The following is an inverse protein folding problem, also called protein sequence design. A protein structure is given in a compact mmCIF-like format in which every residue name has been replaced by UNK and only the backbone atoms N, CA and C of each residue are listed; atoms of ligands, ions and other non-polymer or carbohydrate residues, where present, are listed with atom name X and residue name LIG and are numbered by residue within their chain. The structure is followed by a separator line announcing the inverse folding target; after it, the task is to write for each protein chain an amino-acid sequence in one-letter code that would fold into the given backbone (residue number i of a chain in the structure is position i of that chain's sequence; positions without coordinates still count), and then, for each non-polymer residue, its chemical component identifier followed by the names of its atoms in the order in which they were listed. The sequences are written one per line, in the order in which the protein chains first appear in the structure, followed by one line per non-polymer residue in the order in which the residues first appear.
data_IF_245587791467
#
_entry.id   IF_245587791467
#
_cell.length_a   1.000
_cell.length_b   1.000
_cell.length_c   1.000
_cell.angle_alpha   90.00
_cell.angle_beta   90.00
_cell.angle_gamma   90.00
#
_symmetry.space_group_name_H-M   'P 1'
#
loop_
_entity.id
_entity.type
_entity.pdbx_description
1 polymer ?
#
# COMPACT_ATOMS: atom_id res chain seq x y z
N UNK A 1 1.72 -46.91 -9.22
CA UNK A 1 1.74 -45.99 -7.79
C UNK A 1 0.55 -44.94 -7.82
N UNK A 2 -0.51 -45.16 -7.03
CA UNK A 2 -1.85 -45.16 -7.39
C UNK A 2 -1.76 -43.72 -6.91
N UNK A 3 -2.98 -42.85 -7.30
CA UNK A 3 -3.29 -42.05 -8.18
C UNK A 3 -3.34 -40.86 -6.84
N UNK A 4 -3.81 -41.87 -5.14
CA UNK A 4 -3.85 -40.92 -4.05
C UNK A 4 -2.53 -40.85 -3.72
N UNK A 5 -1.47 -41.68 -3.77
CA UNK A 5 0.01 -41.57 -4.06
C UNK A 5 0.64 -40.20 -4.26
N UNK A 6 0.39 -40.35 -5.35
CA UNK A 6 0.92 -39.03 -5.98
C UNK A 6 0.19 -37.76 -5.39
N UNK A 7 -1.44 -37.58 -5.54
CA UNK A 7 -1.26 -36.87 -4.92
C UNK A 7 -0.92 -35.87 -3.43
N UNK A 8 -1.11 -37.45 -2.33
CA UNK A 8 0.33 -37.05 -1.05
C UNK A 8 1.09 -36.34 -1.28
N UNK A 9 2.06 -36.95 -2.01
CA UNK A 9 3.33 -36.23 -2.29
C UNK A 9 3.35 -35.27 -2.70
N UNK A 10 2.71 -34.53 -3.78
CA UNK A 10 2.63 -33.50 -4.44
C UNK A 10 1.79 -31.98 -2.99
N UNK A 11 0.85 -32.42 -2.19
CA UNK A 11 0.00 -32.10 -0.96
C UNK A 11 1.25 -32.24 -0.21
N UNK A 12 2.26 -32.45 -0.12
CA UNK A 12 3.29 -32.73 1.17
C UNK A 12 4.70 -32.12 0.67
N UNK A 13 5.04 -32.11 -0.60
CA UNK A 13 5.91 -31.14 -1.19
C UNK A 13 5.26 -29.55 -1.62
N UNK A 14 3.75 -29.04 -1.55
CA UNK A 14 3.32 -27.61 -1.38
C UNK A 14 3.69 -27.33 -0.59
N UNK A 15 2.96 -27.88 0.88
CA UNK A 15 3.18 -27.70 2.19
C UNK A 15 4.84 -27.08 2.52
N UNK A 16 5.50 -28.04 2.18
CA UNK A 16 7.16 -27.90 2.34
C UNK A 16 7.80 -26.81 1.69
N UNK A 17 7.31 -26.54 0.85
CA UNK A 17 7.79 -25.40 -0.49
C UNK A 17 7.09 -24.22 0.32
N UNK A 18 5.56 -24.28 0.69
CA UNK A 18 5.17 -23.24 1.46
C UNK A 18 5.84 -22.57 3.04
N UNK A 19 5.95 -23.83 3.16
CA UNK A 19 7.12 -23.65 5.00
C UNK A 19 8.46 -22.45 4.72
N UNK A 20 8.48 -22.88 3.27
CA UNK A 20 10.27 -22.72 2.95
C UNK A 20 10.03 -21.48 2.99
N UNK A 21 9.00 -20.72 2.00
CA UNK A 21 8.79 -19.44 1.56
C UNK A 21 8.08 -18.49 2.92
N UNK A 22 7.59 -19.40 4.02
CA UNK A 22 7.35 -18.95 5.24
C UNK A 22 7.76 -17.80 5.94
N UNK A 23 9.38 -18.15 6.24
CA UNK A 23 10.22 -17.28 6.85
C UNK A 23 10.49 -15.99 6.52
N UNK A 24 10.18 -15.46 5.31
CA UNK A 24 10.35 -14.34 4.52
C UNK A 24 8.58 -13.46 4.67
N UNK A 25 7.55 -14.05 4.89
CA UNK A 25 6.73 -13.10 4.19
C UNK A 25 5.13 -13.09 5.00
N UNK A 26 4.43 -11.87 5.29
CA UNK A 26 3.49 -11.70 6.17
C UNK A 26 2.39 -12.49 5.92
N UNK A 27 1.57 -12.99 7.10
CA UNK A 27 0.07 -13.94 7.13
C UNK A 27 -0.30 -13.62 6.29
N UNK A 28 -1.20 -12.25 6.00
CA UNK A 28 -1.89 -11.88 4.41
C UNK A 28 -2.22 -12.73 3.44
N UNK A 29 -0.22 -12.25 2.77
CA UNK A 29 0.28 -12.31 1.73
C UNK A 29 0.30 -14.27 1.39
N UNK A 30 0.53 -15.10 2.89
CA UNK A 30 0.14 -16.30 2.79
C UNK A 30 -1.18 -17.05 2.34
N UNK A 31 -1.82 -16.30 2.84
CA UNK A 31 -3.59 -16.92 2.69
C UNK A 31 -4.50 -16.60 1.42
N UNK A 32 -3.66 -15.42 1.02
CA UNK A 32 -4.15 -14.77 -0.88
C UNK A 32 -3.07 -15.80 -1.64
N UNK A 33 -1.84 -15.83 -1.48
CA UNK A 33 -1.27 -17.03 -2.56
C UNK A 33 -2.03 -18.80 -2.07
N UNK A 34 -1.94 -19.37 -0.74
CA UNK A 34 -2.88 -20.49 -0.76
C UNK A 34 -3.78 -20.49 -1.20
N UNK A 35 -5.26 -19.24 -1.23
CA UNK A 35 -6.44 -19.67 -1.85
C UNK A 35 -6.37 -19.40 -3.31
N UNK A 36 -5.17 -18.88 -3.70
CA UNK A 36 -5.06 -18.74 -5.24
C UNK A 36 -4.90 -19.82 -5.87
N UNK A 37 -3.96 -20.74 -4.97
CA UNK A 37 -3.58 -21.36 -5.16
C UNK A 37 -4.05 -23.11 -5.26
N UNK A 38 -5.40 -23.01 -4.18
CA UNK A 38 -6.31 -23.37 -4.00
C UNK A 38 -7.14 -23.34 -5.07
N UNK A 39 -8.07 -22.26 -5.20
CA UNK A 39 -8.66 -22.58 -6.43
C UNK A 39 -7.99 -22.23 -7.62
N UNK A 40 -7.21 -22.61 -8.38
CA UNK A 40 -6.70 -22.81 -9.17
C UNK A 40 -6.57 -24.33 -9.25
N UNK A 41 -6.34 -25.28 -8.14
CA UNK A 41 -6.35 -26.72 -8.22
C UNK A 41 -8.12 -27.17 -8.11
N UNK A 42 -8.15 -26.36 -7.74
CA UNK A 42 -9.94 -26.60 -7.25
C UNK A 42 -10.54 -26.38 -8.85
N UNK A 43 -10.33 -25.58 -9.48
CA UNK A 43 -10.94 -25.31 -11.12
C UNK A 43 -10.63 -26.36 -11.91
N UNK A 44 -9.24 -26.91 -11.39
CA UNK A 44 -8.04 -27.83 -12.62
C UNK A 44 -8.95 -29.31 -12.11
N UNK A 45 -9.73 -29.17 -11.14
CA UNK A 45 -9.82 -30.72 -10.62
C UNK A 45 -11.80 -30.59 -11.28
N UNK A 46 -12.13 -29.82 -10.70
CA UNK A 46 -13.36 -29.34 -11.55
C UNK A 46 -13.64 -29.37 -13.02
N UNK A 47 -12.61 -28.99 -13.96
CA UNK A 47 -12.15 -29.27 -14.99
C UNK A 47 -12.36 -30.81 -15.65
N UNK A 48 -10.94 -31.42 -14.81
CA UNK A 48 -10.54 -32.62 -15.35
C UNK A 48 -11.91 -33.34 -14.73
N UNK A 49 -12.61 -33.60 -13.85
CA UNK A 49 -13.90 -34.56 -13.75
C UNK A 49 -15.17 -33.96 -14.53
N UNK A 50 -15.28 -32.88 -14.71
CA UNK A 50 -16.17 -32.66 -15.79
C UNK A 50 -15.68 -33.18 -17.18
N UNK A 51 -14.14 -33.18 -17.64
CA UNK A 51 -13.72 -34.35 -18.91
C UNK A 51 -13.86 -35.48 -18.52
N UNK A 52 -13.71 -35.99 -17.34
CA UNK A 52 -13.85 -37.23 -17.72
C UNK A 52 -14.85 -37.80 -17.43
N UNK A 53 -16.22 -36.89 -17.10
CA UNK A 53 -17.48 -37.38 -16.83
C UNK A 53 -18.20 -37.09 -18.77
N UNK A 54 -17.85 -36.10 -19.31
CA UNK A 54 -17.86 -35.92 -20.45
C UNK A 54 -17.16 -37.19 -21.59
N UNK A 55 -15.93 -37.92 -20.88
CA UNK A 55 -15.26 -39.10 -21.81
C UNK A 55 -16.08 -40.38 -21.02
N UNK A 56 -16.64 -40.20 -20.33
CA UNK A 56 -17.72 -41.86 -20.08
C UNK A 56 -19.13 -41.72 -20.50
N UNK A 57 -19.56 -40.61 -20.89
CA UNK A 57 -20.60 -40.67 -21.87
C UNK A 57 -20.23 -40.98 -23.51
N UNK A 58 -19.33 -40.81 -23.81
CA UNK A 58 -18.81 -40.90 -25.14
C UNK A 58 -18.57 -42.59 -25.55
N UNK A 59 -18.75 -43.55 -24.50
CA UNK A 59 -18.04 -44.82 -24.70
C UNK A 59 -19.28 -45.96 -24.17
N UNK A 60 -20.89 -45.23 -23.61
CA UNK A 60 -21.83 -46.14 -23.26
C UNK A 60 -22.43 -45.84 -24.26
N UNK A 61 -23.31 -46.75 -25.14
CA UNK A 61 -24.27 -46.86 -26.15
C UNK A 61 -24.47 -45.67 -27.39
N UNK A 62 -24.43 -47.10 -28.44
CA UNK A 62 -25.37 -46.58 -29.27
C UNK A 62 -26.76 -47.14 -29.12
N UNK A 63 -27.75 -46.37 -28.68
CA UNK A 63 -28.94 -46.25 -28.79
C UNK A 63 -29.65 -45.16 -29.30
N UNK A 64 -30.97 -45.01 -29.59
CA UNK A 64 -32.24 -44.57 -30.70
C UNK A 64 -32.06 -43.08 -30.21
N UNK A 65 -32.75 -42.34 -31.37
CA UNK A 65 -32.96 -40.64 -31.02
C UNK A 65 -34.39 -40.66 -30.14
N UNK A 66 -34.08 -39.80 -29.10
CA UNK A 66 -34.82 -39.33 -28.29
C UNK A 66 -34.79 -38.99 -26.89
N UNK A 67 -33.80 -37.94 -26.51
CA UNK A 67 -34.86 -37.43 -25.23
C UNK A 67 -33.83 -35.98 -25.36
N UNK A 68 -34.65 -34.69 -24.84
CA UNK A 68 -34.44 -33.26 -25.04
C UNK A 68 -33.71 -33.26 -23.60
N UNK A 69 -33.29 -33.95 -22.79
CA UNK A 69 -32.47 -34.21 -21.42
C UNK A 69 -30.98 -33.32 -21.57
N UNK A 70 -30.32 -34.09 -22.95
CA UNK A 70 -29.17 -33.76 -22.65
C UNK A 70 -28.66 -32.18 -23.77
N UNK A 71 -29.78 -31.55 -24.07
CA UNK A 71 -29.52 -30.40 -24.94
C UNK A 71 -29.96 -29.41 -23.73
N UNK A 72 -30.96 -29.43 -22.54
CA UNK A 72 -30.92 -28.95 -21.09
C UNK A 72 -29.78 -28.53 -20.22
N UNK A 73 -29.39 -29.81 -19.97
CA UNK A 73 -28.08 -30.01 -19.32
C UNK A 73 -26.97 -29.42 -19.58
N UNK A 74 -27.22 -29.30 -20.97
CA UNK A 74 -25.68 -28.35 -21.71
C UNK A 74 -26.44 -26.62 -21.43
N UNK A 75 -27.41 -26.76 -21.91
CA UNK A 75 -27.88 -25.01 -21.43
C UNK A 75 -27.72 -24.48 -20.07
N UNK A 76 -28.26 -25.74 -19.36
CA UNK A 76 -28.14 -25.44 -18.17
C UNK A 76 -26.33 -24.94 -17.68
N UNK A 77 -25.45 -25.82 -17.84
CA UNK A 77 -24.03 -25.76 -17.57
C UNK A 77 -23.41 -24.43 -17.98
N UNK A 78 -23.97 -23.89 -19.60
CA UNK A 78 -23.55 -22.93 -20.23
C UNK A 78 -23.74 -21.22 -19.77
N UNK A 79 -24.94 -21.50 -19.16
CA UNK A 79 -25.46 -20.46 -18.27
C UNK A 79 -24.89 -20.44 -16.99
N UNK A 80 -24.57 -20.92 -16.16
CA UNK A 80 -24.18 -21.55 -15.39
C UNK A 80 -22.49 -21.17 -15.20
N UNK A 81 -21.79 -21.66 -16.18
CA UNK A 81 -20.44 -21.21 -16.48
C UNK A 81 -20.41 -19.57 -17.00
N UNK A 82 -21.48 -18.96 -17.65
CA UNK A 82 -21.39 -17.67 -18.05
C UNK A 82 -22.09 -16.40 -16.95
N UNK A 83 -22.68 -16.94 -16.08
CA UNK A 83 -23.18 -16.50 -14.55
C UNK A 83 -21.47 -16.63 -13.92
N UNK A 84 -21.20 -17.64 -13.34
CA UNK A 84 -19.91 -17.59 -12.95
C UNK A 84 -18.17 -16.72 -13.25
N UNK A 85 -18.85 -16.57 -15.07
CA UNK A 85 -17.73 -15.68 -15.27
C UNK A 85 -18.07 -14.40 -15.25
N UNK A 86 -19.07 -13.88 -15.34
CA UNK A 86 -19.46 -12.64 -14.90
C UNK A 86 -19.37 -11.82 -14.01
N UNK A 87 -19.38 -12.94 -12.38
CA UNK A 87 -19.30 -12.17 -11.34
C UNK A 87 -17.84 -12.62 -10.80
N UNK A 88 -16.83 -12.97 -12.01
CA UNK A 88 -15.37 -13.07 -11.89
C UNK A 88 -14.48 -11.34 -11.33
N UNK A 89 -13.79 -11.34 -10.67
CA UNK A 89 -13.26 -10.00 -10.52
C UNK A 89 -12.05 -9.70 -11.82
N UNK A 90 -11.42 -10.98 -11.90
CA UNK A 90 -10.43 -11.42 -12.95
C UNK A 90 -10.83 -11.09 -14.25
N UNK A 91 -10.06 -10.61 -15.47
CA UNK A 91 -10.40 -10.37 -16.84
C UNK A 91 -10.41 -11.45 -17.08
N UNK A 92 -11.26 -12.24 -17.96
CA UNK A 92 -10.92 -13.47 -18.57
C UNK A 92 -11.38 -13.40 -20.32
N UNK A 93 -10.18 -13.87 -20.76
CA UNK A 93 -10.13 -13.64 -22.40
C UNK A 93 -9.74 -15.14 -23.27
N UNK A 94 -10.56 -15.58 -23.95
CA UNK A 94 -11.07 -16.82 -24.37
C UNK A 94 -10.43 -16.50 -26.51
N UNK A 95 -9.38 -17.22 -27.11
CA UNK A 95 -8.85 -17.20 -28.34
C UNK A 95 -8.99 -18.36 -29.03
N UNK A 96 -9.17 -18.41 -30.30
CA UNK A 96 -9.02 -19.26 -31.22
C UNK A 96 -7.75 -19.43 -31.74
N UNK A 97 -7.55 -20.07 -32.79
CA UNK A 97 -6.21 -20.66 -33.73
C UNK A 97 -6.08 -19.43 -34.35
N UNK A 98 -6.98 -18.45 -34.73
CA UNK A 98 -6.56 -17.42 -35.56
C UNK A 98 -6.63 -16.06 -34.35
N UNK A 99 -6.23 -16.13 -33.03
CA UNK A 99 -6.19 -15.07 -32.48
C UNK A 99 -7.18 -13.75 -32.12
N UNK A 100 -8.73 -14.38 -32.80
CA UNK A 100 -9.91 -13.69 -32.43
C UNK A 100 -10.79 -14.50 -30.96
N UNK A 101 -11.38 -13.25 -30.46
CA UNK A 101 -11.66 -13.80 -29.03
C UNK A 101 -13.07 -14.52 -29.62
N UNK A 102 -12.76 -15.57 -29.04
CA UNK A 102 -14.59 -16.44 -28.99
C UNK A 102 -15.21 -16.17 -27.84
N UNK A 103 -14.37 -15.89 -26.42
CA UNK A 103 -15.54 -15.34 -25.06
C UNK A 103 -14.72 -14.48 -24.35
N UNK A 104 -15.38 -13.36 -23.49
CA UNK A 104 -15.05 -12.76 -22.58
C UNK A 104 -15.85 -12.63 -21.45
N UNK A 105 -15.38 -12.39 -20.32
CA UNK A 105 -16.00 -11.83 -19.13
C UNK A 105 -16.27 -10.06 -18.88
N UNK A 106 -16.82 -10.06 -18.38
CA UNK A 106 -17.33 -8.30 -17.96
C UNK A 106 -16.52 -7.42 -17.73
N UNK A 107 -15.05 -8.17 -16.68
CA UNK A 107 -13.91 -7.85 -16.35
C UNK A 107 -13.05 -7.25 -17.19
N UNK A 108 -12.87 -8.64 -18.42
CA UNK A 108 -12.14 -8.16 -19.97
C UNK A 108 -12.73 -6.85 -20.03
N UNK A 109 -14.15 -6.51 -20.78
CA UNK A 109 -14.53 -5.72 -21.05
C UNK A 109 -14.16 -3.88 -20.32
N UNK A 110 -13.95 -4.24 -19.34
CA UNK A 110 -13.57 -3.15 -18.52
C UNK A 110 -11.56 -2.95 -18.43
N UNK A 111 -11.03 -3.91 -19.05
CA UNK A 111 -9.80 -3.90 -19.28
C UNK A 111 -9.34 -3.14 -20.25
N UNK A 112 -9.90 -3.98 -21.57
CA UNK A 112 -10.04 -3.28 -22.65
C UNK A 112 -11.19 -2.22 -23.68
N UNK A 113 -11.76 -1.78 -22.63
CA UNK A 113 -12.97 -0.18 -22.48
C UNK A 113 -12.28 0.96 -23.55
N UNK A 114 -11.14 0.73 -23.98
CA UNK A 114 -10.79 1.76 -24.71
C UNK A 114 -11.65 1.17 -26.55
N UNK A 115 -11.62 0.17 -26.91
CA UNK A 115 -12.42 -0.50 -28.36
C UNK A 115 -14.05 -0.44 -27.89
N UNK A 116 -14.36 0.18 -28.97
CA UNK A 116 -16.04 0.44 -28.83
C UNK A 116 -16.21 -0.91 -29.34
N UNK A 117 -17.38 -1.39 -28.57
CA UNK A 117 -18.15 -2.39 -28.83
C UNK A 117 -18.03 -3.93 -28.01
N UNK A 118 -18.33 -4.58 -28.29
CA UNK A 118 -17.80 -5.79 -28.06
C UNK A 118 -16.95 -6.74 -28.71
N UNK A 119 -15.99 -7.47 -27.55
CA UNK A 119 -14.51 -8.01 -28.08
C UNK A 119 -14.89 -8.94 -29.05
N UNK A 120 -15.99 -9.92 -28.64
CA UNK A 120 -15.97 -11.17 -29.37
C UNK A 120 -15.65 -10.91 -30.84
N UNK A 121 -15.12 -11.87 -31.55
CA UNK A 121 -14.84 -12.07 -33.18
C UNK A 121 -13.91 -11.65 -33.52
N UNK A 122 -13.49 -9.80 -32.81
CA UNK A 122 -12.33 -9.26 -33.03
C UNK A 122 -11.19 -10.16 -33.14
N UNK A 123 -10.50 -9.53 -33.73
CA UNK A 123 -8.46 -9.98 -33.57
C UNK A 123 -8.12 -9.26 -31.98
N UNK A 124 -7.36 -10.32 -31.42
CA UNK A 124 -6.53 -9.52 -29.95
C UNK A 124 -5.73 -8.38 -30.94
N UNK A 125 -5.18 -8.29 -31.94
CA UNK A 125 -4.70 -6.97 -32.44
C UNK A 125 -5.60 -5.52 -32.46
N UNK A 126 -6.78 -5.90 -32.37
CA UNK A 126 -8.18 -4.47 -32.40
C UNK A 126 -7.89 -4.03 -30.86
N UNK A 127 -7.90 -5.08 -29.84
CA UNK A 127 -8.09 -4.94 -28.45
C UNK A 127 -6.87 -4.14 -27.82
N UNK A 128 -5.67 -4.83 -28.35
CA UNK A 128 -4.43 -4.19 -27.57
C UNK A 128 -3.05 -4.45 -28.58
N UNK A 129 -2.58 -3.19 -28.57
CA UNK A 129 -0.95 -3.11 -29.20
C UNK A 129 0.17 -3.91 -28.06
N UNK A 130 -0.26 -4.57 -26.77
CA UNK A 130 0.54 -4.52 -26.04
C UNK A 130 1.78 -5.93 -26.53
N UNK A 131 3.21 -5.79 -26.68
CA UNK A 131 3.68 -6.95 -27.59
C UNK A 131 3.50 -8.29 -26.57
N UNK A 132 3.88 -7.80 -24.85
CA UNK A 132 3.92 -9.13 -24.42
C UNK A 132 2.66 -9.67 -23.85
N UNK A 133 1.22 -9.26 -24.13
CA UNK A 133 -0.27 -9.88 -24.20
C UNK A 133 -0.28 -10.72 -25.78
N UNK A 134 0.13 -10.09 -26.73
CA UNK A 134 0.36 -10.89 -28.28
C UNK A 134 1.67 -11.96 -28.68
N UNK A 135 2.88 -11.86 -27.65
CA UNK A 135 3.42 -12.65 -27.27
C UNK A 135 3.33 -14.09 -26.73
N UNK A 136 2.36 -13.86 -25.48
CA UNK A 136 1.41 -14.79 -24.47
C UNK A 136 0.68 -15.54 -25.22
N UNK A 137 -0.13 -14.74 -25.83
CA UNK A 137 -1.04 -15.80 -26.60
C UNK A 137 -0.85 -16.58 -27.74
N UNK A 138 0.56 -15.72 -28.62
CA UNK A 138 0.86 -16.40 -29.49
C UNK A 138 1.35 -18.34 -29.11
N UNK A 139 2.22 -17.51 -27.86
CA UNK A 139 3.09 -18.89 -27.77
C UNK A 139 1.91 -20.21 -26.49
N UNK A 140 1.07 -19.67 -26.59
CA UNK A 140 -0.02 -20.47 -26.04
C UNK A 140 -1.04 -21.60 -27.48
N UNK A 141 -1.27 -20.69 -28.21
CA UNK A 141 -1.80 -21.25 -29.17
C UNK A 141 -0.64 -22.03 -30.31
N UNK A 142 0.32 -21.39 -30.55
CA UNK A 142 0.86 -21.78 -31.43
C UNK A 142 1.99 -23.17 -30.89
N UNK A 143 2.16 -22.92 -29.98
CA UNK A 143 3.61 -23.70 -29.07
C UNK A 143 3.08 -24.73 -28.46
N UNK A 144 1.70 -24.30 -28.38
CA UNK A 144 0.99 -25.10 -26.87
C UNK A 144 1.72 -25.21 -25.31
N UNK A 145 2.49 -23.49 -25.10
CA UNK A 145 3.28 -23.58 -23.78
C UNK A 145 2.36 -22.63 -23.14
N UNK A 146 2.46 -22.90 -21.82
CA UNK A 146 1.62 -21.84 -21.26
C UNK A 146 2.46 -20.53 -20.82
N UNK A 147 2.32 -19.30 -20.87
CA UNK A 147 2.89 -18.15 -20.03
C UNK A 147 2.55 -16.99 -19.22
N UNK A 148 3.04 -16.85 -18.45
CA UNK A 148 2.73 -15.93 -17.39
C UNK A 148 3.53 -14.58 -17.66
N UNK A 149 3.17 -13.62 -17.48
CA UNK A 149 3.87 -12.06 -17.86
C UNK A 149 3.02 -10.99 -17.10
N UNK A 150 3.96 -9.88 -16.50
CA UNK A 150 3.18 -8.46 -16.41
C UNK A 150 2.99 -7.75 -17.29
N UNK A 151 1.74 -6.94 -17.51
CA UNK A 151 1.59 -6.16 -18.13
C UNK A 151 0.83 -4.76 -17.73
N UNK A 152 1.77 -3.99 -18.01
CA UNK A 152 0.83 -2.58 -17.74
C UNK A 152 -0.28 -1.75 -18.98
N UNK A 153 -0.95 -1.77 -18.78
CA UNK A 153 -2.00 -1.09 -19.85
C UNK A 153 -2.39 0.28 -19.86
N UNK A 154 -2.29 0.68 -20.64
CA UNK A 154 -2.34 2.41 -20.91
C UNK A 154 -1.36 3.37 -20.49
N UNK A 155 -0.42 3.05 -20.91
CA UNK A 155 1.08 3.78 -20.39
C UNK A 155 1.40 3.76 -19.14
N UNK A 156 2.53 4.83 -18.92
CA UNK A 156 3.03 4.58 -17.65
C UNK A 156 2.52 5.19 -16.72
N UNK A 157 1.79 4.31 -15.87
CA UNK A 157 1.20 4.55 -14.38
C UNK A 157 -0.03 3.94 -14.50
N UNK A 158 -0.36 3.47 -15.83
CA UNK A 158 -1.87 2.59 -15.56
C UNK A 158 -1.87 1.28 -15.06
N UNK A 159 -3.08 0.63 -15.07
CA UNK A 159 -3.39 -0.33 -14.19
C UNK A 159 -2.15 -1.67 -14.75
N UNK A 160 -2.19 -2.65 -13.79
CA UNK A 160 -0.61 -3.44 -13.92
C UNK A 160 -1.61 -4.91 -13.98
N UNK A 161 -1.46 -5.75 -14.28
CA UNK A 161 -1.97 -6.99 -14.43
C UNK A 161 -0.73 -7.97 -14.51
N UNK A 162 -0.89 -9.47 -14.04
CA UNK A 162 -0.55 -10.50 -13.64
C UNK A 162 -1.43 -11.14 -15.12
N UNK A 163 -0.99 -11.71 -16.22
CA UNK A 163 -1.16 -12.23 -17.05
C UNK A 163 -0.98 -13.69 -17.22
N UNK A 164 -1.49 -14.77 -17.09
CA UNK A 164 -1.32 -16.05 -17.15
C UNK A 164 -2.25 -16.62 -18.63
N UNK A 165 -1.76 -16.98 -19.29
CA UNK A 165 -2.36 -17.65 -20.39
C UNK A 165 -1.88 -19.11 -20.81
N UNK A 166 -2.84 -19.68 -20.90
CA UNK A 166 -3.42 -21.16 -20.28
C UNK A 166 -3.63 -21.81 -21.84
N UNK A 167 -3.08 -22.57 -23.03
CA UNK A 167 -3.22 -23.10 -23.92
C UNK A 167 -4.72 -23.71 -23.98
N UNK A 168 -5.75 -24.20 -24.42
CA UNK A 168 -7.07 -24.73 -24.93
C UNK A 168 -7.18 -25.54 -25.94
N UNK A 169 -7.88 -26.63 -26.03
CA UNK A 169 -8.15 -27.17 -26.76
C UNK A 169 -9.81 -27.39 -27.24
N UNK A 170 -10.42 -26.39 -28.19
CA UNK A 170 -11.39 -25.94 -28.21
C UNK A 170 -12.56 -26.53 -28.92
N UNK A 171 -11.97 -27.84 -29.55
CA UNK A 171 -13.29 -28.74 -30.24
C UNK A 171 -12.71 -30.18 -29.91
N UNK A 172 -13.78 -31.30 -29.79
CA UNK A 172 -13.20 -32.68 -29.27
C UNK A 172 -12.49 -33.35 -30.53
N UNK A 173 -12.94 -33.40 -31.78
CA UNK A 173 -12.76 -33.60 -33.15
C UNK A 173 -11.24 -33.31 -34.52
N UNK A 174 -11.43 -32.01 -33.92
CA UNK A 174 -11.23 -31.54 -35.17
C UNK A 174 -9.27 -30.19 -34.75
N UNK A 175 -9.20 -30.36 -33.67
CA UNK A 175 -7.59 -30.38 -33.14
C UNK A 175 -7.67 -28.86 -32.66
N UNK A 176 -8.66 -27.98 -32.99
CA UNK A 176 -8.61 -26.87 -32.91
C UNK A 176 -7.89 -25.97 -31.69
N UNK A 177 -6.99 -25.31 -31.82
CA UNK A 177 -6.51 -24.84 -30.42
C UNK A 177 -6.51 -23.59 -30.76
N UNK A 178 -6.97 -23.11 -28.90
CA UNK A 178 -7.25 -22.21 -28.69
C UNK A 178 -6.47 -21.49 -27.66
N UNK A 179 -6.38 -20.17 -26.29
CA UNK A 179 -6.01 -19.71 -25.34
C UNK A 179 -6.94 -19.03 -24.53
N UNK A 180 -6.71 -19.06 -23.19
CA UNK A 180 -7.21 -18.54 -22.27
C UNK A 180 -6.31 -17.66 -21.45
N UNK A 181 -6.30 -16.67 -21.60
CA UNK A 181 -6.10 -15.41 -20.84
C UNK A 181 -6.60 -15.00 -19.58
N UNK A 182 -5.76 -14.99 -18.69
CA UNK A 182 -6.62 -14.46 -17.22
C UNK A 182 -5.90 -13.60 -16.90
N UNK A 183 -6.56 -12.46 -16.67
CA UNK A 183 -5.66 -10.89 -16.59
C UNK A 183 -5.88 -10.89 -14.55
N UNK A 184 -5.37 -10.70 -13.76
CA UNK A 184 -5.48 -10.63 -12.51
C UNK A 184 -4.89 -9.20 -12.16
N UNK A 185 -5.62 -8.57 -11.66
CA UNK A 185 -4.92 -6.90 -11.05
C UNK A 185 -4.36 -6.70 -10.08
N UNK A 186 -2.68 -6.56 -10.13
CA UNK A 186 -1.86 -6.32 -9.17
C UNK A 186 -1.58 -5.05 -8.72
N UNK A 187 -2.56 -4.07 -9.47
CA UNK A 187 -1.77 -2.44 -9.68
C UNK A 187 -1.47 -2.24 -8.05
N UNK A 188 -2.25 -2.15 -6.82
CA UNK A 188 -1.88 -2.03 -6.02
C UNK A 188 -0.60 -2.76 -5.45
N UNK A 189 -0.99 -3.89 -5.73
CA UNK A 189 0.69 -5.20 -5.12
C UNK A 189 2.08 -4.29 -5.69
N UNK A 190 1.71 -4.06 -7.01
CA UNK A 190 3.33 -3.12 -7.93
C UNK A 190 3.24 -2.07 -7.29
N UNK A 191 2.31 -1.23 -7.09
CA UNK A 191 2.62 0.45 -6.02
C UNK A 191 3.16 0.20 -4.81
N UNK A 192 2.44 -0.70 -3.98
CA UNK A 192 3.10 -0.62 -2.84
C UNK A 192 4.67 -1.44 -2.89
N UNK A 193 5.07 -2.36 -3.61
CA UNK A 193 6.20 -3.00 -3.38
C UNK A 193 7.20 -1.87 -4.30
N UNK A 194 6.99 -1.15 -5.38
CA UNK A 194 7.64 0.11 -5.91
C UNK A 194 8.00 1.28 -4.53
N UNK A 195 6.79 1.65 -3.71
CA UNK A 195 7.08 2.47 -2.65
C UNK A 195 8.12 1.82 -1.91
N UNK A 196 8.12 0.40 -0.94
CA UNK A 196 8.77 -0.34 -0.83
C UNK A 196 9.93 -0.17 -0.76
N UNK A 197 9.99 -0.28 -2.52
CA UNK A 197 11.88 -0.79 -3.14
C UNK A 197 12.21 0.73 -2.62
N UNK A 198 11.84 2.20 -3.35
CA UNK A 198 12.18 3.41 -3.52
C UNK A 198 12.37 3.84 -2.11
N UNK A 199 12.09 3.25 -0.70
CA UNK A 199 11.99 3.82 0.63
C UNK A 199 13.31 3.20 1.30
N UNK A 200 13.70 1.92 0.66
CA UNK A 200 14.76 0.70 1.01
C UNK A 200 15.96 1.53 -0.19
N UNK A 201 16.06 1.73 -1.17
CA UNK A 201 16.84 2.38 -1.69
C UNK A 201 17.33 4.19 -1.70
N UNK A 202 16.13 4.76 -0.83
CA UNK A 202 16.39 5.87 -0.11
C UNK A 202 17.18 6.20 1.52
N UNK A 203 16.67 4.95 2.20
CA UNK A 203 17.63 4.64 3.03
C UNK A 203 18.82 4.31 2.69
N UNK A 204 19.06 3.51 1.65
CA UNK A 204 20.59 2.98 1.52
C UNK A 204 21.52 4.21 1.15
N UNK A 205 21.01 5.14 0.21
CA UNK A 205 21.44 6.58 0.24
C UNK A 205 21.57 7.71 1.03
N UNK A 206 20.78 7.76 1.93
CA UNK A 206 20.96 8.82 3.24
C UNK A 206 21.83 7.86 4.48
N UNK A 207 21.99 7.00 4.45
CA UNK A 207 23.09 6.28 5.49
C UNK A 207 24.74 6.09 4.54
N UNK A 208 24.39 6.12 3.57
CA UNK A 208 25.74 5.98 2.70
C UNK A 208 26.61 7.38 2.96
N UNK A 209 25.85 8.54 3.04
CA UNK A 209 26.69 9.86 2.32
C UNK A 209 27.21 10.58 3.40
N UNK A 210 26.56 10.38 5.13
CA UNK A 210 27.09 10.65 6.11
C UNK A 210 27.89 9.71 6.82
N UNK A 211 28.08 8.54 6.13
CA UNK A 211 29.38 7.27 6.28
C UNK A 211 30.60 7.45 5.55
N UNK A 212 30.34 7.99 4.33
CA UNK A 212 31.48 8.08 3.77
C UNK A 212 31.94 9.67 3.92
N UNK A 213 31.67 10.44 4.76
CA UNK A 213 32.10 11.49 4.98
C UNK A 213 33.00 11.62 6.23
N UNK A 214 32.49 10.75 7.07
CA UNK A 214 33.31 9.83 8.18
C UNK A 214 34.55 9.31 8.27
N UNK A 215 33.98 8.22 7.44
CA UNK A 215 35.37 7.67 6.71
C UNK A 215 36.79 8.48 6.20
N UNK A 216 36.23 9.19 5.32
CA UNK A 216 37.35 10.58 4.60
C UNK A 216 37.83 11.29 5.88
N UNK A 217 37.05 11.42 6.84
CA UNK A 217 37.28 13.04 7.75
C UNK A 217 38.42 11.81 8.87
N UNK A 218 37.97 10.72 9.17
CA UNK A 218 39.20 9.81 10.21
C UNK A 218 40.10 9.52 9.30
N UNK A 219 40.27 9.23 7.67
CA UNK A 219 41.43 8.83 7.03
C UNK A 219 42.22 9.98 7.20
N UNK A 220 41.56 11.20 7.21
CA UNK A 220 42.63 12.66 6.93
C UNK A 220 42.92 12.73 8.44
N UNK A 221 42.20 12.58 9.40
CA UNK A 221 43.03 12.67 10.64
C UNK A 221 44.26 11.84 10.71
N UNK A 222 44.36 10.35 10.24
CA UNK A 222 45.19 9.30 10.46
C UNK A 222 46.48 9.58 9.54
N UNK A 223 46.38 10.31 8.25
CA UNK A 223 47.22 10.87 7.67
C UNK A 223 47.86 11.97 7.79
N UNK A 224 47.91 12.74 9.21
CA UNK A 224 48.89 13.42 9.94
C UNK A 224 47.93 14.65 10.29
N UNK A 225 46.78 14.98 9.96
CA UNK A 225 45.82 15.68 10.57
C UNK A 225 45.78 15.93 11.72
N UNK A 226 45.72 14.99 12.63
CA UNK A 226 45.56 15.29 13.78
C UNK A 226 46.41 15.79 14.85
N UNK A 227 47.76 16.09 14.18
CA UNK A 227 48.89 16.72 14.69
C UNK A 227 48.46 18.60 14.50
N UNK A 228 47.48 18.91 13.70
CA UNK A 228 47.21 20.15 14.06
C UNK A 228 46.22 20.62 14.28
N UNK A 229 46.00 21.28 15.75
CA UNK A 229 45.11 21.18 16.90
C UNK A 229 44.04 21.66 16.21
N UNK A 230 43.93 23.27 15.31
CA UNK A 230 42.59 23.71 14.23
C UNK A 230 41.81 22.98 13.84
N UNK A 231 42.28 22.31 12.68
CA UNK A 231 41.81 21.27 11.65
C UNK A 231 41.36 20.12 12.61
N UNK A 232 42.31 19.20 13.22
CA UNK A 232 41.48 17.83 14.08
C UNK A 232 40.10 18.39 14.81
N UNK A 233 40.38 19.36 15.19
CA UNK A 233 39.01 19.92 16.12
C UNK A 233 37.93 20.00 14.94
N UNK A 234 38.09 20.41 13.99
CA UNK A 234 36.99 21.35 13.00
C UNK A 234 36.50 19.54 12.16
N UNK A 235 37.25 18.63 12.15
CA UNK A 235 37.24 17.07 11.28
C UNK A 235 36.59 16.40 12.60
N UNK A 236 36.83 16.61 13.97
CA UNK A 236 36.11 15.65 14.63
C UNK A 236 34.65 16.48 15.06
N UNK A 237 34.79 17.60 14.43
CA UNK A 237 33.23 18.74 14.90
C UNK A 237 32.31 17.55 13.57
N UNK A 238 32.97 17.86 12.05
CA UNK A 238 32.32 17.11 11.12
C UNK A 238 31.98 15.74 11.36
N UNK A 239 32.88 14.71 11.91
CA UNK A 239 32.24 13.14 12.24
C UNK A 239 30.94 13.28 13.19
N UNK A 240 31.62 14.19 14.30
CA UNK A 240 30.05 14.12 15.06
C UNK A 240 28.79 14.72 14.43
N UNK A 241 28.65 15.56 13.75
CA UNK A 241 27.48 16.24 13.40
C UNK A 241 27.09 14.72 12.27
N UNK A 242 27.76 14.62 11.65
CA UNK A 242 27.58 13.31 10.54
C UNK A 242 26.83 11.71 11.10
N UNK A 243 27.78 11.34 12.41
CA UNK A 243 27.20 10.57 13.23
C UNK A 243 25.44 10.85 14.37
N UNK A 244 25.96 11.88 14.38
CA UNK A 244 24.25 12.23 15.36
C UNK A 244 23.42 12.42 13.92
N UNK A 245 23.66 12.90 12.87
CA UNK A 245 22.71 12.81 11.58
C UNK A 245 22.48 11.10 10.95
N UNK A 246 22.95 10.66 11.37
CA UNK A 246 23.04 8.68 10.98
C UNK A 246 22.10 8.32 12.35
N UNK A 247 22.20 8.54 13.55
CA UNK A 247 21.36 8.28 14.83
C UNK A 247 20.07 8.79 14.32
N UNK A 248 19.32 9.86 14.23
CA UNK A 248 18.42 10.91 13.93
C UNK A 248 17.94 9.93 13.12
N UNK A 249 18.53 9.70 11.82
CA UNK A 249 17.86 8.87 10.65
C UNK A 249 17.09 7.30 11.04
N UNK A 250 17.81 6.80 11.73
CA UNK A 250 17.85 5.39 12.17
C UNK A 250 16.29 5.45 13.34
N UNK A 251 16.72 6.60 14.30
CA UNK A 251 15.74 6.70 14.99
C UNK A 251 13.97 7.11 14.53
N UNK A 252 14.31 8.23 13.25
CA UNK A 252 13.08 8.04 12.53
C UNK A 252 12.18 7.28 11.81
N UNK A 253 13.07 6.11 11.47
CA UNK A 253 12.95 4.52 9.96
C UNK A 253 11.99 3.83 11.33
N UNK A 254 12.77 3.81 12.29
CA UNK A 254 12.24 2.83 13.51
C UNK A 254 11.21 2.75 14.10
N UNK A 255 10.64 4.42 14.50
CA UNK A 255 9.58 4.97 14.68
C UNK A 255 8.93 4.81 13.45
N UNK A 256 9.05 5.00 12.18
CA UNK A 256 7.71 5.41 10.70
C UNK A 256 7.51 3.73 10.98
N UNK A 257 8.55 2.96 10.93
CA UNK A 257 8.35 1.59 11.01
C UNK A 257 6.94 0.70 11.92
N UNK A 258 7.55 1.50 13.05
CA UNK A 258 6.87 1.12 14.42
C UNK A 258 5.33 1.20 13.91
N UNK A 259 5.23 2.94 13.73
CA UNK A 259 3.99 3.50 13.26
C UNK A 259 2.89 2.85 12.22
N UNK A 260 3.57 2.61 11.34
CA UNK A 260 2.86 1.65 9.91
C UNK A 260 2.83 0.24 10.11
N UNK A 261 3.23 -0.38 11.09
CA UNK A 261 3.01 -1.58 11.48
C UNK A 261 1.72 -1.54 12.53
N UNK A 262 1.51 -0.67 13.08
CA UNK A 262 0.28 -0.35 13.63
C UNK A 262 0.69 -0.84 15.08
N UNK A 263 2.53 -1.20 15.39
CA UNK A 263 2.39 -1.33 17.24
C UNK A 263 2.49 -0.27 18.05
N UNK A 264 2.21 0.82 17.43
CA UNK A 264 2.30 2.08 18.01
C UNK A 264 1.05 2.22 18.54
N UNK A 265 0.53 1.96 19.65
CA UNK A 265 -0.36 2.50 20.92
C UNK A 265 -0.79 4.12 20.90
N UNK A 266 -1.61 4.80 20.38
CA UNK A 266 -1.94 5.76 20.72
C UNK A 266 -2.96 5.96 22.08
N UNK A 267 -2.44 6.43 23.33
CA UNK A 267 -3.08 7.03 24.46
C UNK A 267 -3.39 8.59 24.46
N UNK A 268 -4.85 8.84 24.36
CA UNK A 268 -5.06 9.95 23.88
C UNK A 268 -5.38 10.54 25.53
N UNK A 269 -5.25 11.47 26.25
CA UNK A 269 -5.42 12.28 27.10
C UNK A 269 -5.67 13.43 27.33
N UNK A 270 -5.96 14.12 27.85
CA UNK A 270 -6.30 16.10 27.84
C UNK A 270 -4.82 16.21 27.72
N UNK A 271 -4.38 16.67 26.87
CA UNK A 271 -3.28 17.93 27.03
C UNK A 271 -3.24 19.22 27.07
N UNK A 272 -2.95 19.64 28.37
CA UNK A 272 -2.89 21.61 27.93
C UNK A 272 -1.57 22.28 26.80
N UNK A 273 -2.35 22.72 25.86
CA UNK A 273 -1.79 22.69 24.81
C UNK A 273 -0.76 23.68 24.64
N UNK A 274 -1.27 24.64 25.44
CA UNK A 274 -0.37 26.05 25.92
C UNK A 274 1.27 25.62 26.46
N UNK A 275 1.09 24.79 27.80
CA UNK A 275 2.46 24.55 28.12
C UNK A 275 2.93 23.70 27.62
N UNK A 276 2.70 22.36 26.55
CA UNK A 276 3.35 21.73 25.70
C UNK A 276 4.22 22.04 24.96
N UNK A 277 3.82 23.63 24.07
CA UNK A 277 4.09 24.60 23.52
C UNK A 277 5.04 25.17 23.50
N UNK A 278 4.91 25.94 25.01
CA UNK A 278 5.69 26.36 25.76
C UNK A 278 7.47 25.56 26.26
N UNK A 279 7.18 24.41 26.43
CA UNK A 279 8.64 23.54 26.61
C UNK A 279 8.78 23.19 25.14
N UNK A 280 8.04 22.87 24.11
CA UNK A 280 9.04 23.33 22.62
C UNK A 280 9.57 24.07 22.29
N UNK A 281 8.86 25.24 22.48
CA UNK A 281 9.78 26.38 22.30
C UNK A 281 10.68 26.83 22.79
N UNK A 282 10.98 26.53 24.43
CA UNK A 282 11.59 26.78 25.06
C UNK A 282 13.15 25.67 24.58
N UNK A 283 13.22 24.26 24.45
CA UNK A 283 14.05 23.48 23.78
C UNK A 283 14.21 24.12 22.45
N UNK A 284 13.89 24.42 21.51
CA UNK A 284 14.05 25.16 20.59
C UNK A 284 14.69 26.68 20.24
N UNK A 285 14.46 27.17 21.65
CA UNK A 285 14.85 28.37 21.52
C UNK A 285 16.54 28.75 20.98
N UNK A 286 17.13 27.98 20.89
CA UNK A 286 18.77 28.05 20.95
C UNK A 286 18.91 28.00 19.54
N UNK A 287 18.07 27.18 18.70
CA UNK A 287 18.38 27.30 17.23
C UNK A 287 17.28 28.57 16.65
N UNK A 288 16.32 28.69 17.31
CA UNK A 288 15.37 29.81 16.46
C UNK A 288 16.71 30.93 16.51
N UNK A 289 17.15 31.51 17.89
CA UNK A 289 17.92 32.26 17.87
C UNK A 289 19.39 32.73 17.30
N UNK A 290 19.68 30.99 16.86
CA UNK A 290 20.87 30.95 15.96
C UNK A 290 20.75 31.75 14.14
N UNK A 291 19.25 31.85 13.92
CA UNK A 291 18.62 32.05 13.01
C UNK A 291 17.99 32.71 13.31
N UNK A 292 18.22 34.01 13.90
CA UNK A 292 17.39 35.18 14.40
C UNK A 292 15.45 35.21 13.84
N UNK A 293 15.42 33.60 14.63
CA UNK A 293 13.91 33.66 14.11
C UNK A 293 13.20 33.96 15.54
N UNK A 294 12.08 34.75 15.39
CA UNK A 294 11.14 34.85 16.39
C UNK A 294 9.90 34.33 16.41
N UNK A 295 9.88 33.24 17.94
CA UNK A 295 8.83 32.47 17.89
C UNK A 295 7.74 32.89 18.94
N UNK A 296 6.83 32.35 18.78
CA UNK A 296 5.39 32.93 19.64
C UNK A 296 4.68 31.61 19.95
N UNK A 297 3.98 31.52 20.99
CA UNK A 297 2.96 31.00 21.20
C UNK A 297 2.26 31.60 21.57
N UNK A 298 0.91 31.13 20.45
CA UNK A 298 -0.40 32.59 20.75
C UNK A 298 -1.53 31.28 20.70
N UNK A 299 -1.47 30.26 21.84
CA UNK A 299 -2.42 29.50 22.70
C UNK A 299 -2.87 29.86 23.07
N UNK A 300 -4.27 29.94 23.66
CA UNK A 300 -4.79 30.26 24.75
C UNK A 300 -4.69 28.92 25.84
N UNK A 301 -4.91 29.97 27.23
CA UNK A 301 -4.47 29.14 28.70
C UNK A 301 -5.02 28.30 28.77
N UNK A 302 -6.55 28.41 28.41
CA UNK A 302 -7.62 27.09 28.15
C UNK A 302 -7.40 26.22 27.85
N UNK A 303 -7.05 26.55 26.72
CA UNK A 303 -6.80 25.60 25.54
C UNK A 303 -5.99 23.85 25.89
N UNK A 304 -7.20 23.25 25.85
CA UNK A 304 -7.15 21.58 26.41
C UNK A 304 -7.36 20.80 25.14
N UNK A 305 -6.27 19.89 24.36
CA UNK A 305 -6.65 19.09 22.84
C UNK A 305 -6.36 17.65 23.75
N UNK A 306 -7.01 16.42 23.14
CA UNK A 306 -6.95 15.51 23.49
C UNK A 306 -6.16 14.50 22.79
N UNK A 307 -5.04 13.97 23.07
CA UNK A 307 -3.95 13.41 22.22
C UNK A 307 -2.85 12.95 23.31
N UNK A 308 -2.28 11.93 22.53
CA UNK A 308 -1.32 11.47 23.26
C UNK A 308 -0.02 12.47 23.85
N UNK A 309 0.35 12.87 24.68
CA UNK A 309 0.91 13.88 25.56
C UNK A 309 2.51 14.12 24.16
N UNK A 310 2.96 12.33 24.35
CA UNK A 310 4.48 12.42 23.99
C UNK A 310 4.34 12.55 21.86
N UNK A 311 3.04 11.91 21.64
CA UNK A 311 3.13 11.92 19.96
C UNK A 311 3.01 13.47 19.73
N UNK A 312 1.74 13.72 20.82
CA UNK A 312 1.40 15.03 19.87
C UNK A 312 2.87 16.18 20.46
N UNK A 313 3.52 15.74 21.14
CA UNK A 313 5.26 16.65 21.24
C UNK A 313 5.44 16.46 19.95
N UNK A 314 6.13 15.45 19.56
CA UNK A 314 6.89 14.86 18.42
C UNK A 314 6.38 15.70 17.54
N UNK A 315 4.95 15.31 17.19
CA UNK A 315 4.23 16.17 15.91
C UNK A 315 4.86 17.35 15.84
N UNK A 316 3.98 18.40 16.95
CA UNK A 316 4.72 20.02 16.82
C UNK A 316 6.35 20.21 16.83
N UNK A 317 7.18 19.49 17.42
CA UNK A 317 8.78 19.76 17.75
C UNK A 317 9.07 19.43 16.45
N UNK A 318 8.18 18.53 15.32
CA UNK A 318 8.98 18.63 13.85
C UNK A 318 8.55 19.53 13.04
N UNK A 319 7.33 20.06 13.35
CA UNK A 319 6.67 21.08 12.22
C UNK A 319 7.67 22.63 12.94
N UNK A 320 7.28 22.80 14.28
CA UNK A 320 7.85 24.52 14.68
C UNK A 320 9.57 23.88 14.54
N UNK A 321 10.11 22.67 14.44
CA UNK A 321 11.34 22.44 13.85
C UNK A 321 12.20 22.57 12.39
N UNK A 322 11.21 22.12 11.86
CA UNK A 322 10.85 23.01 10.20
C UNK A 322 10.64 24.18 9.96
N UNK A 323 9.88 24.79 10.42
CA UNK A 323 9.72 26.34 10.22
C UNK A 323 10.57 27.28 10.98
N UNK A 324 11.37 26.72 11.61
CA UNK A 324 12.12 28.05 12.08
C UNK A 324 14.00 27.18 10.86
N UNK A 325 13.99 26.01 10.56
CA UNK A 325 15.04 25.22 9.97
C UNK A 325 14.89 26.48 8.34
N UNK A 326 13.44 26.85 7.68
CA UNK A 326 12.87 26.86 6.39
C UNK A 326 12.71 28.65 6.65
N UNK A 327 12.75 29.08 7.93
CA UNK A 327 12.66 30.17 7.67
C UNK A 327 13.38 31.71 7.02
N UNK A 328 13.54 32.80 6.97
CA UNK A 328 14.12 33.81 6.23
C UNK A 328 14.83 34.34 7.90
N UNK A 329 16.03 34.80 7.50
CA UNK A 329 16.25 35.76 9.30
C UNK A 329 15.76 36.75 9.24
N UNK A 330 15.24 36.82 10.91
CA UNK A 330 14.28 37.85 11.35
C UNK A 330 12.83 37.78 10.91
N UNK A 331 12.65 35.98 10.38
CA UNK A 331 11.48 36.04 10.31
C UNK A 331 11.22 35.37 11.79
N UNK A 332 9.18 34.71 11.56
CA UNK A 332 8.51 34.41 12.68
C UNK A 332 8.18 33.36 12.62
N UNK A 333 7.70 32.35 13.43
CA UNK A 333 7.08 30.98 13.80
C UNK A 333 5.60 31.20 15.13
N UNK A 334 4.82 31.27 14.55
CA UNK A 334 3.57 31.13 15.32
C UNK A 334 2.93 30.05 15.75
N UNK A 335 2.42 29.42 16.91
CA UNK A 335 2.14 28.63 17.00
C UNK A 335 0.55 28.81 17.99
N UNK A 336 -0.83 28.40 17.19
CA UNK A 336 -2.29 29.23 17.37
C UNK A 336 -3.06 27.54 17.45
N UNK A 337 -4.45 27.88 17.98
CA UNK A 337 -5.25 26.72 18.46
C UNK A 337 -6.81 27.06 18.07
N UNK A 338 -7.19 26.51 17.01
CA UNK A 338 -8.71 27.05 17.11
C UNK A 338 -9.21 25.34 16.96
N UNK A 339 -10.70 25.91 17.89
CA UNK A 339 -11.78 24.81 18.03
C UNK A 339 -12.90 24.96 17.49
N UNK A 340 -13.59 24.19 16.32
CA UNK A 340 -14.46 24.58 15.30
C UNK A 340 -14.98 22.65 14.99
N UNK A 341 -15.79 22.47 15.96
CA UNK A 341 -15.95 20.92 15.96
C UNK A 341 -14.91 19.82 15.97
N UNK A 342 -13.39 20.17 15.53
CA UNK A 342 -12.24 19.21 15.59
C UNK A 342 -11.00 20.75 16.08
N UNK A 343 -10.33 19.74 16.66
CA UNK A 343 -8.99 20.58 17.55
C UNK A 343 -7.98 20.92 16.45
N UNK A 344 -7.73 22.14 16.06
CA UNK A 344 -6.98 22.26 14.91
C UNK A 344 -5.79 23.67 15.85
N UNK A 345 -4.74 22.79 15.61
CA UNK A 345 -3.01 23.40 15.84
C UNK A 345 -2.68 23.78 14.60
N UNK A 346 -2.42 25.11 14.53
CA UNK A 346 -1.17 25.67 13.52
C UNK A 346 -0.02 26.45 13.98
N UNK A 347 0.84 25.65 13.08
CA UNK A 347 2.00 25.85 13.13
C UNK A 347 2.32 26.55 11.60
N UNK A 348 2.24 28.15 11.90
CA UNK A 348 2.89 29.29 10.64
C UNK A 348 3.99 30.07 10.66
N UNK A 349 4.98 29.89 9.76
CA UNK A 349 5.90 30.19 9.48
C UNK A 349 6.13 31.57 8.09
N UNK A 350 6.93 32.69 8.57
CA UNK A 350 7.01 33.48 7.68
C UNK A 350 7.99 33.49 6.27
N UNK A 351 8.80 32.02 6.20
CA UNK A 351 9.90 31.36 5.28
C UNK A 351 10.12 31.55 3.82
N UNK A 352 10.31 30.84 3.60
CA UNK A 352 10.95 30.91 1.66
C UNK A 352 9.46 30.10 1.13
N UNK A 353 8.40 29.51 1.84
CA UNK A 353 6.82 29.13 1.15
C UNK A 353 8.02 27.30 0.63
N UNK A 354 6.60 27.12 -0.08
CA UNK A 354 6.54 25.68 -0.62
C UNK A 354 6.02 25.97 -2.10
N UNK A 355 6.56 25.80 -3.13
CA UNK A 355 5.94 25.53 -4.56
C UNK A 355 4.98 24.66 -4.51
N UNK A 356 3.73 25.10 -5.56
CA UNK A 356 2.51 24.36 -5.52
C UNK A 356 2.49 23.07 -5.91
N UNK A 357 3.75 22.65 -7.01
CA UNK A 357 3.69 21.47 -7.42
C UNK A 357 4.63 20.54 -6.31
N UNK A 358 4.98 21.49 -4.85
CA UNK A 358 5.49 19.97 -4.14
C UNK A 358 4.72 20.33 -3.14
N UNK A 359 3.57 20.97 -2.49
CA UNK A 359 2.47 20.77 -1.82
C UNK A 359 1.91 19.66 -1.20
N UNK A 360 1.91 18.86 -2.46
CA UNK A 360 0.84 17.45 -2.43
C UNK A 360 1.85 16.39 -1.86
N UNK A 361 3.50 16.61 -2.34
CA UNK A 361 4.01 15.50 -1.66
C UNK A 361 5.04 15.80 -0.54
N UNK A 362 5.16 16.68 -0.25
CA UNK A 362 5.98 17.27 1.09
C UNK A 362 5.51 16.19 2.43
N UNK A 363 4.74 15.69 2.34
CA UNK A 363 4.40 14.60 3.46
C UNK A 363 4.66 12.93 3.04
N UNK A 364 5.40 13.12 1.49
CA UNK A 364 5.80 11.58 1.06
C UNK A 364 7.38 11.21 1.78
N UNK A 365 7.43 10.56 2.14
CA UNK A 365 8.91 10.09 2.72
C UNK A 365 10.14 10.09 1.75
N UNK A 366 11.26 10.80 2.39
CA UNK A 366 12.18 11.13 1.90
C UNK A 366 12.24 12.32 0.91
N UNK A 367 11.06 12.90 1.20
CA UNK A 367 10.83 14.20 -0.09
C UNK A 367 11.28 15.82 0.53
N UNK A 368 11.88 15.71 -0.84
CA UNK A 368 12.47 17.10 -0.22
C UNK A 368 12.29 18.09 -1.30
N UNK A 369 11.88 18.98 -1.51
CA UNK A 369 11.61 20.58 -2.43
C UNK A 369 13.49 20.56 -2.64
N UNK A 370 13.94 20.92 -1.89
CA UNK A 370 15.88 21.54 -2.44
C UNK A 370 16.13 20.18 -1.55
N UNK A 371 17.06 19.11 -2.22
CA UNK A 371 17.95 18.29 -1.54
C UNK A 371 19.12 18.97 -1.06
N UNK A 372 19.72 19.57 -1.56
CA UNK A 372 21.22 20.38 -1.15
C UNK A 372 20.92 20.82 -0.09
N UNK A 373 20.26 21.80 -0.04
CA UNK A 373 19.74 22.99 1.13
C UNK A 373 19.74 21.85 2.25
N UNK A 374 18.67 21.03 2.23
CA UNK A 374 18.26 20.65 3.46
C UNK A 374 19.32 19.24 3.81
N UNK A 375 19.89 18.83 3.23
CA UNK A 375 21.21 18.03 4.01
C UNK A 375 21.92 19.02 4.64
N UNK A 376 22.39 20.36 4.38
CA UNK A 376 23.11 21.10 5.02
C UNK A 376 22.32 21.70 6.46
N UNK A 377 21.36 21.76 6.23
CA UNK A 377 20.27 22.20 7.54
C UNK A 377 20.19 20.50 8.51
N UNK A 378 20.19 19.50 8.07
CA UNK A 378 20.59 18.06 8.87
C UNK A 378 19.02 17.33 8.52
N UNK A 379 18.01 17.81 7.71
CA UNK A 379 16.48 17.50 7.86
C UNK A 379 17.16 15.54 6.96
N UNK A 380 16.24 14.45 7.56
CA UNK A 380 16.09 13.27 7.12
C UNK A 380 14.93 13.33 6.16
N UNK A 381 14.64 14.25 6.03
CA UNK A 381 13.24 14.49 5.08
C UNK A 381 12.09 13.11 5.51
N UNK A 382 11.95 12.51 6.73
CA UNK A 382 10.82 11.79 7.77
C UNK A 382 9.78 12.67 8.21
N UNK A 383 10.24 13.84 8.56
CA UNK A 383 9.77 14.19 9.93
C UNK A 383 8.21 14.95 9.55
N UNK A 384 8.05 15.14 8.91
CA UNK A 384 7.04 15.33 8.03
C UNK A 384 5.73 14.00 7.72
N UNK A 385 6.64 13.24 7.18
CA UNK A 385 6.49 11.80 6.94
C UNK A 385 5.61 11.54 8.41
N UNK A 386 6.33 11.05 9.16
CA UNK A 386 5.94 10.75 10.82
C UNK A 386 4.69 11.80 11.03
N UNK A 387 4.60 13.29 11.35
CA UNK A 387 3.70 13.89 11.75
C UNK A 387 1.95 13.42 10.69
N UNK A 388 2.43 13.17 9.49
CA UNK A 388 0.99 12.69 8.92
C UNK A 388 0.54 11.14 9.60
N UNK A 389 1.72 10.20 9.76
CA UNK A 389 1.11 9.10 9.85
C UNK A 389 0.80 8.90 11.85
N UNK A 390 1.52 9.58 12.58
CA UNK A 390 0.59 10.22 14.04
C UNK A 390 -0.47 10.96 14.11
N UNK A 391 -0.41 12.03 12.78
CA UNK A 391 -1.82 12.42 13.05
C UNK A 391 -3.30 11.54 12.48
N UNK A 392 -2.69 10.48 11.66
CA UNK A 392 -3.65 9.75 11.30
C UNK A 392 -3.77 8.46 12.45
N UNK A 393 -2.98 8.19 13.26
CA UNK A 393 -3.36 7.27 14.37
C UNK A 393 -3.78 7.67 15.26
N UNK A 394 -4.06 8.92 15.58
CA UNK A 394 -4.75 9.81 16.34
C UNK A 394 -6.47 9.82 15.95
N UNK A 395 -6.50 9.39 14.60
CA UNK A 395 -7.96 9.50 13.80
C UNK A 395 -8.05 11.21 13.45
N UNK A 396 -7.06 11.76 13.18
CA UNK A 396 -7.10 12.97 12.52
C UNK A 396 -6.18 13.41 11.29
N UNK A 397 -5.81 15.14 11.03
CA UNK A 397 -5.15 15.02 9.49
C UNK A 397 -3.93 15.51 9.63
N UNK A 398 -3.54 15.48 8.60
CA UNK A 398 -2.48 17.03 8.62
C UNK A 398 -2.71 17.68 7.29
N UNK A 399 -2.70 18.87 7.06
CA UNK A 399 -2.39 19.41 5.99
C UNK A 399 -1.27 20.75 5.67
N UNK A 400 -1.38 21.35 4.57
CA UNK A 400 -0.62 22.65 4.17
C UNK A 400 -1.35 24.08 3.43
N UNK A 401 -0.94 24.93 4.10
CA UNK A 401 -0.90 25.94 3.02
C UNK A 401 0.24 26.48 2.53
N UNK A 402 0.80 26.99 1.91
CA UNK A 402 1.64 27.70 1.70
C UNK A 402 1.64 28.47 0.20
N UNK A 403 2.58 29.62 -0.11
CA UNK A 403 2.40 30.10 -1.11
C UNK A 403 4.52 30.68 -1.35
N UNK A 404 5.26 30.58 -2.28
CA UNK A 404 6.53 30.81 -2.27
C UNK A 404 6.89 32.12 -1.86
N UNK A 405 7.49 32.74 -1.42
CA UNK A 405 7.97 33.80 -0.72
C UNK A 405 6.90 34.63 0.47
N UNK A 406 5.98 33.90 0.93
CA UNK A 406 5.16 34.54 2.04
C UNK A 406 4.92 33.64 2.96
N UNK A 407 5.54 32.25 2.83
CA UNK A 407 5.74 31.23 4.09
C UNK A 407 4.68 30.08 4.10
N UNK A 408 4.74 29.34 5.34
CA UNK A 408 3.93 28.33 5.01
C UNK A 408 2.65 28.00 6.17
N UNK A 409 1.95 27.72 6.22
CA UNK A 409 0.56 26.90 7.73
C UNK A 409 0.84 25.69 7.81
N UNK A 410 1.03 24.71 8.47
CA UNK A 410 1.00 23.65 8.86
C UNK A 410 -0.37 23.84 9.93
N UNK A 411 -1.29 22.64 9.67
CA UNK A 411 -2.36 22.67 10.27
C UNK A 411 -2.51 20.75 10.86
N UNK A 412 -2.28 20.91 12.25
CA UNK A 412 -2.96 19.29 12.29
C UNK A 412 -4.29 19.51 12.70
N UNK A 413 -5.17 18.48 12.67
CA UNK A 413 -6.50 18.22 12.92
C UNK A 413 -6.76 17.29 13.83
N UNK A 414 -7.14 17.27 14.87
CA UNK A 414 -7.44 16.27 15.60
C UNK A 414 -9.09 16.02 16.24
N UNK A 415 -9.57 14.91 16.52
CA UNK A 415 -10.51 14.86 16.89
C UNK A 415 -10.69 15.55 18.20
N UNK A 416 -12.04 15.67 19.01
CA UNK A 416 -12.09 16.32 19.77
C UNK A 416 -13.30 15.13 20.68
N UNK A 417 -13.28 15.42 22.00
CA UNK A 417 -14.08 14.80 22.89
C UNK A 417 -15.41 13.95 23.18
N UNK A 418 -15.73 15.06 22.00
CA UNK A 418 -17.35 14.63 21.84
C UNK A 418 -18.10 13.98 20.53
N UNK A 419 -16.95 13.42 19.61
CA UNK A 419 -17.04 12.95 18.18
C UNK A 419 -16.70 11.30 18.49
N UNK A 420 -16.22 10.76 18.98
CA UNK A 420 -15.86 9.32 19.16
C UNK A 420 -16.14 8.56 19.96
N UNK A 421 -17.58 8.30 20.18
CA UNK A 421 -18.20 7.14 20.25
C UNK A 421 -18.35 6.17 19.43
N UNK A 422 -18.21 5.65 18.96
CA UNK A 422 -19.20 4.68 17.77
C UNK A 422 -20.26 4.55 19.08
N UNK A 423 -21.35 4.53 18.98
CA UNK A 423 -22.47 4.04 19.23
C UNK A 423 -23.02 1.89 18.75
N UNK A 424 -22.13 1.88 18.55
CA UNK A 424 -22.21 0.11 19.13
C UNK A 424 -22.86 -0.11 20.40
N UNK A 425 -24.13 0.19 20.30
CA UNK A 425 -24.82 -0.68 21.36
C UNK A 425 -26.42 -1.07 21.13
N UNK A 426 -26.29 -1.59 19.64
CA UNK A 426 -27.62 -2.07 19.62
C UNK A 426 -27.37 -3.22 20.80
N UNK A 427 -28.46 -3.12 21.70
CA UNK A 427 -29.08 -3.54 22.69
C UNK A 427 -29.41 -4.71 22.14
N UNK A 428 -29.56 -5.75 21.83
CA UNK A 428 -30.46 -7.14 21.38
C UNK A 428 -31.26 -6.63 22.69
N UNK A 429 -32.48 -6.51 22.35
CA UNK A 429 -33.69 -6.55 23.55
C UNK A 429 -34.24 -7.60 22.92
N UNK A 430 -34.09 -9.09 24.11
CA UNK A 430 -34.56 -10.38 24.00
C UNK A 430 -36.32 -10.14 24.62
N UNK A 431 -37.16 -10.67 24.07
CA UNK A 431 -38.54 -10.44 24.52
C UNK A 431 -38.44 -11.36 25.37
N UNK A 432 -38.69 -10.22 26.91
CA UNK A 432 -39.12 -11.22 27.91
C UNK A 432 -40.25 -12.22 27.75
N UNK A 433 -39.76 -13.67 28.07
CA UNK A 433 -40.53 -14.91 27.75
C UNK A 433 -41.85 -14.78 29.41
N UNK A 434 -42.88 -14.59 29.46
CA UNK A 434 -43.65 -14.60 30.12
C UNK A 434 -43.08 -16.45 31.46
N UNK A 435 -43.67 -15.89 32.60
CA UNK A 435 -43.42 -17.54 33.07
C UNK A 435 -45.12 -18.20 32.64
N UNK A 436 -44.90 -19.43 32.03
CA UNK A 436 -45.99 -19.90 31.96
C UNK A 436 -46.37 -20.42 33.81
N UNK A 437 -47.49 -20.54 33.69
CA UNK A 437 -48.29 -21.06 35.36
C UNK A 437 -48.25 -22.52 35.17
N UNK A 438 -47.35 -23.05 36.44
CA UNK A 438 -47.90 -24.59 36.50
C UNK A 438 -48.84 -24.95 37.10
N UNK A 439 -49.79 -26.09 36.10
CA UNK A 439 -51.04 -26.79 36.79
C UNK A 439 -50.78 -27.50 37.92
N UNK A 440 -51.39 -27.06 38.73
CA UNK A 440 -51.65 -27.52 40.13
C UNK A 440 -52.47 -29.42 40.07
N UNK A 441 -51.69 -30.27 40.54
CA UNK A 441 -52.42 -31.68 40.37
C UNK A 441 -53.05 -31.99 41.96
N UNK A 442 -54.22 -32.06 41.68
CA UNK A 442 -55.21 -32.75 42.99
C UNK A 442 -54.60 -34.24 43.54
N UNK A 443 -54.29 -34.53 44.93
CA UNK A 443 -54.05 -35.65 45.18
C UNK A 443 -54.11 -37.52 44.26
#
# INVERSE_FOLDING_TARGET
MSLRLKFLLFLSCAVIAGLLVSSVWNLRTRLAIFFSLAAGAFLGKLFADWREELRGKTRADAEPPGEPKAEVDRLEAGSMLEEMMAGMREGVLVLDSEMRVVTSNRAAHEIFSQVKGEPEGRRLSELTRNPAIHSAFIGAVSRNEPAVTKVEMQGTGGPIFDLRVTPLKLDAGQGSRGAMGVFFDITRLERLERVRQEFLSNVSHELRTPLTAIIAFIETLEDGAIKDPENSLRFLSIIRKNAQRMHNLIDDILELSAIEAGTVSVKPEPVRLRLLVADILTALASRAAARSVNVRNEVSDDAVVFADGHRLEQMLTNLVDNAIKFNREGGEVSVTHERQGRDRILVADTGDGIPPEHVSRIFERFYRVDRARSREMGGTGLGLAIVKHLALAHGGTVSVRSSLGEGSTFMIELPTLQEDRPTELHAVSHPSGQPAASPAFPR
#
